data_IF_770856715008
#
_entry.id   IF_770856715008
#
_cell.length_a   1.000
_cell.length_b   1.000
_cell.length_c   1.000
_cell.angle_alpha   90.00
_cell.angle_beta   90.00
_cell.angle_gamma   90.00
#
_symmetry.space_group_name_H-M   'P 1'
#
loop_
_entity.id
_entity.type
_entity.pdbx_description
1 polymer ?
#
# COMPACT_ATOMS: atom_id res chain seq x y z
N UNK A 1 -30.40 21.87 -7.32
CA UNK A 1 -29.62 21.89 -8.52
C UNK A 1 -28.75 20.89 -7.37
N UNK A 2 -28.50 19.83 -7.91
CA UNK A 2 -27.28 18.98 -7.76
C UNK A 2 -26.21 19.03 -7.03
N UNK A 3 -25.64 18.96 -5.90
CA UNK A 3 -24.21 19.05 -6.19
C UNK A 3 -23.07 18.26 -6.80
N UNK A 4 -22.63 18.77 -7.40
CA UNK A 4 -21.81 18.00 -8.00
C UNK A 4 -21.03 17.24 -6.95
N UNK A 5 -20.11 17.65 -5.86
CA UNK A 5 -19.60 16.57 -5.15
C UNK A 5 -20.71 15.35 -4.83
N UNK A 6 -22.01 15.69 -4.51
CA UNK A 6 -22.70 13.98 -4.45
C UNK A 6 -22.52 13.31 -5.68
N UNK A 7 -22.47 14.16 -6.84
CA UNK A 7 -22.26 12.61 -7.66
C UNK A 7 -21.01 12.17 -8.10
N UNK A 8 -19.78 12.63 -7.77
CA UNK A 8 -18.53 12.48 -7.85
C UNK A 8 -17.82 11.99 -6.94
N UNK A 9 -17.18 10.78 -7.23
CA UNK A 9 -16.65 10.31 -5.84
C UNK A 9 -15.33 11.23 -5.53
N UNK A 10 -14.72 11.48 -4.39
CA UNK A 10 -13.85 12.87 -3.79
C UNK A 10 -12.50 12.10 -4.06
N UNK A 11 -12.78 10.47 -4.01
CA UNK A 11 -11.63 10.02 -4.05
C UNK A 11 -12.00 8.69 -4.92
N UNK A 12 -11.61 7.88 -5.81
CA UNK A 12 -11.84 6.91 -6.64
C UNK A 12 -10.65 6.18 -6.07
N UNK A 13 -9.28 6.68 -5.86
CA UNK A 13 -7.96 6.20 -5.33
C UNK A 13 -7.72 5.57 -3.87
N UNK A 14 -6.85 4.67 -3.82
CA UNK A 14 -6.79 3.85 -2.22
C UNK A 14 -5.48 4.32 -2.60
N UNK A 15 -5.11 5.41 -1.25
CA UNK A 15 -3.54 4.88 -0.91
C UNK A 15 -2.91 4.55 0.54
N UNK A 16 -1.87 4.17 0.34
CA UNK A 16 -1.40 3.31 1.58
C UNK A 16 -0.10 3.79 1.38
N UNK A 17 0.25 4.26 3.03
CA UNK A 17 1.45 4.45 3.14
C UNK A 17 1.92 3.11 4.42
N UNK A 18 2.93 2.56 4.36
CA UNK A 18 3.50 1.61 5.05
C UNK A 18 4.60 2.20 6.17
N UNK A 19 4.65 1.61 6.89
CA UNK A 19 6.26 1.94 7.58
C UNK A 19 6.74 0.72 7.91
N UNK A 20 7.65 0.44 8.15
CA UNK A 20 8.36 -1.39 7.94
C UNK A 20 9.96 -0.79 8.57
N UNK A 21 10.10 -1.70 9.78
CA UNK A 21 11.36 -1.76 10.48
C UNK A 21 11.79 -2.90 9.65
N UNK A 22 13.29 -2.50 9.09
CA UNK A 22 13.89 -3.96 8.61
C UNK A 22 15.66 -3.91 9.05
N UNK A 23 15.68 -5.36 10.04
CA UNK A 23 17.00 -5.12 10.18
C UNK A 23 18.14 -5.04 9.19
N UNK A 24 19.30 -4.06 9.41
CA UNK A 24 20.09 -3.87 8.25
C UNK A 24 21.00 -4.97 7.57
N UNK A 25 20.86 -6.29 8.65
CA UNK A 25 21.68 -7.34 8.40
C UNK A 25 20.91 -8.29 7.23
N UNK A 26 19.78 -7.93 7.21
CA UNK A 26 18.73 -8.74 6.24
C UNK A 26 18.68 -7.55 4.94
N UNK A 27 18.80 -6.72 5.35
CA UNK A 27 18.62 -5.67 3.96
C UNK A 27 18.83 -6.21 3.17
N UNK A 28 19.62 -6.57 2.10
CA UNK A 28 19.93 -7.09 1.38
C UNK A 28 19.31 -8.11 0.71
N UNK A 29 18.53 -9.10 1.38
CA UNK A 29 17.86 -10.40 0.73
C UNK A 29 16.35 -9.52 0.71
N UNK A 30 16.18 -8.20 1.79
CA UNK A 30 14.21 -7.69 1.75
C UNK A 30 14.57 -6.98 0.41
N UNK A 31 15.88 -6.15 -0.05
CA UNK A 31 15.93 -5.79 -1.14
C UNK A 31 15.45 -6.67 -2.38
N UNK A 32 16.24 -7.43 -2.57
CA UNK A 32 15.78 -9.28 -3.33
C UNK A 32 14.22 -9.29 -3.38
N UNK A 33 14.07 -9.62 -2.55
CA UNK A 33 12.18 -9.99 -2.73
C UNK A 33 11.46 -8.76 -2.65
N UNK A 34 11.92 -7.69 -2.81
CA UNK A 34 10.93 -6.58 -3.12
C UNK A 34 11.25 -6.11 -4.53
N UNK A 35 12.15 -6.53 -5.05
CA UNK A 35 12.53 -6.27 -7.03
C UNK A 35 11.77 -7.58 -7.28
N UNK A 36 11.53 -8.70 -7.01
CA UNK A 36 10.57 -9.45 -7.37
C UNK A 36 8.96 -9.34 -7.01
N UNK A 37 8.47 -8.55 -5.96
CA UNK A 37 7.67 -8.58 -5.82
C UNK A 37 7.06 -6.94 -6.17
N UNK A 38 7.88 -6.23 -6.78
CA UNK A 38 7.46 -5.10 -7.97
C UNK A 38 7.52 -5.66 -9.13
N UNK A 39 8.20 -6.38 -9.61
CA UNK A 39 7.92 -6.88 -11.03
C UNK A 39 6.37 -7.28 -11.34
N UNK A 40 6.49 -8.17 -10.30
CA UNK A 40 5.05 -8.74 -10.15
C UNK A 40 3.81 -7.82 -10.16
N UNK A 41 4.01 -6.42 -9.28
CA UNK A 41 3.20 -5.71 -9.17
C UNK A 41 3.01 -4.17 -10.38
N UNK A 42 4.06 -4.33 -10.96
CA UNK A 42 4.18 -3.46 -12.21
C UNK A 42 3.30 -4.22 -13.06
N UNK A 43 2.73 -5.28 -13.62
CA UNK A 43 1.52 -5.85 -14.06
C UNK A 43 0.49 -5.82 -13.99
N UNK A 44 0.03 -4.99 -12.88
CA UNK A 44 -1.37 -4.93 -12.11
C UNK A 44 -1.58 -3.62 -12.81
N UNK A 45 -2.64 -3.29 -14.16
CA UNK A 45 -2.77 -2.09 -14.59
C UNK A 45 -3.21 -0.88 -13.71
N UNK A 46 -4.56 -1.62 -12.87
CA UNK A 46 -4.83 -0.61 -11.16
C UNK A 46 -3.62 -0.17 -10.37
N UNK A 47 -3.07 -0.06 -10.20
CA UNK A 47 -1.74 0.12 -9.40
C UNK A 47 -1.04 1.43 -10.10
N UNK A 48 -1.39 2.19 -9.46
CA UNK A 48 -0.96 3.11 -10.21
C UNK A 48 0.41 4.06 -9.65
N UNK A 49 0.63 3.85 -8.53
CA UNK A 49 2.35 4.03 -7.26
C UNK A 49 2.48 2.69 -6.60
N UNK A 50 3.91 2.49 -6.64
CA UNK A 50 4.45 1.72 -5.96
C UNK A 50 5.73 1.92 -5.84
N UNK A 51 6.16 2.24 -4.33
CA UNK A 51 7.59 2.68 -4.24
C UNK A 51 8.14 2.37 -2.88
N UNK A 52 9.21 1.49 -3.32
CA UNK A 52 9.98 1.68 -1.60
C UNK A 52 11.17 2.41 -1.42
N UNK A 53 11.04 3.27 -0.02
CA UNK A 53 12.09 3.82 -0.06
C UNK A 53 13.19 3.67 1.56
N UNK A 54 13.91 3.77 1.46
CA UNK A 54 14.76 3.30 2.71
C UNK A 54 15.56 4.63 2.90
N UNK A 55 15.84 4.72 5.32
CA UNK A 55 16.46 5.37 5.43
C UNK A 55 18.13 5.54 5.63
N UNK A 56 18.11 6.59 5.82
CA UNK A 56 20.32 6.01 5.54
C UNK A 56 20.79 5.25 6.45
N UNK A 57 20.21 4.76 7.73
CA UNK A 57 20.72 3.41 8.13
C UNK A 57 20.10 1.98 7.90
N UNK A 58 19.29 2.27 6.53
CA UNK A 58 18.91 0.83 6.07
C UNK A 58 17.71 0.17 7.51
N UNK A 59 17.38 0.80 8.02
CA UNK A 59 15.94 0.04 8.94
C UNK A 59 14.86 0.19 9.10
N UNK A 60 14.56 1.76 8.36
CA UNK A 60 12.70 1.86 8.52
C UNK A 60 13.05 1.97 6.84
N UNK A 61 11.53 1.38 6.29
CA UNK A 61 11.57 1.26 4.95
C UNK A 61 10.02 1.83 4.68
N UNK A 62 9.63 2.46 3.68
CA UNK A 62 8.22 3.42 3.57
C UNK A 62 7.95 2.52 2.09
N UNK A 63 6.60 2.01 2.57
CA UNK A 63 5.74 1.36 0.86
C UNK A 63 5.08 2.84 0.46
N UNK A 64 5.20 3.57 -0.61
CA UNK A 64 4.40 4.67 -1.06
C UNK A 64 3.41 4.00 -1.96
N UNK A 65 2.03 3.56 -2.10
CA UNK A 65 1.07 2.52 -2.81
C UNK A 65 -0.30 3.76 -3.27
N UNK A 66 -0.85 3.52 -4.45
CA UNK A 66 -1.94 4.13 -4.77
C UNK A 66 -2.00 3.06 -5.88
N UNK A 67 -3.41 3.06 -5.73
CA UNK A 67 -4.43 2.02 -6.34
C UNK A 67 -5.91 2.57 -6.84
N UNK A 68 -6.04 2.26 -8.25
CA UNK A 68 -7.94 2.40 -7.88
C UNK A 68 -8.28 1.31 -7.19
N UNK A 69 -9.68 1.88 -6.64
CA UNK A 69 -10.20 0.77 -5.72
C UNK A 69 -10.36 -0.81 -6.01
N UNK A 70 -10.70 -0.83 -6.94
CA UNK A 70 -10.92 -1.73 -7.27
C UNK A 70 -9.84 -2.54 -7.25
N UNK A 71 -8.71 -2.12 -7.74
CA UNK A 71 -7.39 -3.23 -7.33
C UNK A 71 -7.06 -3.77 -6.18
N UNK A 72 -7.28 -3.15 -5.75
CA UNK A 72 -6.49 -3.33 -4.36
C UNK A 72 -6.86 -4.82 -3.21
N UNK A 73 -8.13 -5.43 -3.51
CA UNK A 73 -7.88 -6.84 -3.22
C UNK A 73 -7.38 -7.92 -4.06
N UNK A 74 -7.36 -7.49 -5.25
CA UNK A 74 -6.20 -8.41 -6.02
C UNK A 74 -5.00 -8.46 -6.09
N UNK A 75 -4.63 -7.03 -5.85
CA UNK A 75 -3.30 -6.90 -5.10
C UNK A 75 -2.93 -7.89 -4.03
N UNK A 76 -3.13 -7.92 -3.04
CA UNK A 76 -3.41 -8.31 -1.38
C UNK A 76 -3.29 -10.30 -1.71
N UNK A 77 -4.76 -10.26 -2.62
CA UNK A 77 -5.30 -11.74 -2.02
C UNK A 77 -4.41 -12.39 -3.05
N UNK A 78 -3.75 -12.01 -4.73
CA UNK A 78 -3.04 -12.68 -5.81
C UNK A 78 -1.98 -12.19 -6.07
N UNK A 79 -1.85 -10.94 -5.85
CA UNK A 79 -0.07 -10.29 -6.49
C UNK A 79 0.81 -10.53 -5.26
N UNK A 80 0.61 -10.14 -4.16
CA UNK A 80 1.19 -10.00 -2.73
C UNK A 80 1.37 -11.28 -2.00
N UNK A 81 0.06 -12.22 -2.00
CA UNK A 81 0.23 -13.27 -1.01
C UNK A 81 1.08 -14.30 -1.60
N UNK A 82 1.76 -14.57 -2.48
CA UNK A 82 2.68 -15.89 -2.44
C UNK A 82 4.34 -15.08 -1.93
N UNK A 83 4.41 -14.44 -1.94
CA UNK A 83 5.53 -13.70 -1.16
C UNK A 83 5.30 -13.21 0.10
N UNK A 84 4.13 -13.06 0.96
CA UNK A 84 3.63 -12.46 2.38
C UNK A 84 4.23 -13.17 3.35
N UNK A 85 4.59 -14.37 3.43
CA UNK A 85 5.25 -15.07 4.54
C UNK A 85 6.42 -14.67 4.56
N UNK A 86 7.28 -14.66 3.49
CA UNK A 86 8.90 -14.05 3.84
C UNK A 86 8.74 -13.20 4.02
N UNK A 87 8.34 -11.70 3.26
CA UNK A 87 8.24 -10.17 3.49
C UNK A 87 8.23 -10.23 5.06
N UNK A 88 6.70 -11.15 6.14
CA UNK A 88 7.05 -10.91 6.91
C UNK A 88 8.12 -11.49 7.77
N UNK A 89 8.78 -12.55 7.33
CA UNK A 89 10.15 -12.80 7.46
C UNK A 89 11.20 -11.74 7.72
N UNK A 90 11.16 -10.81 6.64
CA UNK A 90 12.21 -10.36 6.83
C UNK A 90 11.86 -8.62 7.32
N UNK A 91 10.46 -8.46 7.62
CA UNK A 91 10.11 -7.02 8.08
C UNK A 91 9.47 -7.48 9.50
N UNK A 92 8.67 -6.03 10.07
CA UNK A 92 7.76 -6.23 10.55
C UNK A 92 6.96 -4.41 10.70
N UNK A 93 5.68 -4.61 9.85
CA UNK A 93 4.83 -3.62 9.44
C UNK A 93 4.99 -2.64 10.84
N UNK A 94 5.20 -1.50 11.06
CA UNK A 94 5.00 -0.53 12.37
C UNK A 94 4.09 0.31 12.31
N UNK A 95 3.65 0.81 11.13
CA UNK A 95 2.02 1.33 10.88
C UNK A 95 1.59 1.72 9.95
N UNK A 96 0.72 1.31 9.18
CA UNK A 96 -0.41 1.84 8.07
C UNK A 96 -0.89 2.60 7.91
N UNK A 97 -1.25 3.62 7.29
CA UNK A 97 -2.06 5.11 6.92
C UNK A 97 -2.69 4.86 5.06
N UNK A 98 -4.03 4.84 5.52
CA UNK A 98 -4.73 4.56 4.36
C UNK A 98 -5.61 5.39 3.77
N UNK A 99 -5.65 6.46 2.57
CA UNK A 99 -6.03 7.49 2.22
C UNK A 99 -7.39 6.87 1.27
N UNK A 100 -8.17 7.71 1.43
CA UNK A 100 -9.33 7.26 0.85
C UNK A 100 -10.55 6.75 1.26
N UNK A 101 -11.75 6.20 0.23
CA UNK A 101 -12.80 5.54 0.95
C UNK A 101 -13.08 4.34 1.21
N UNK A 102 -12.07 3.29 1.19
CA UNK A 102 -12.08 2.08 1.33
C UNK A 102 -13.59 1.05 1.73
N UNK A 103 -13.88 0.48 1.04
CA UNK A 103 -15.16 -0.53 1.45
C UNK A 103 -14.57 -1.66 2.33
N UNK A 104 -15.34 -2.69 2.63
CA UNK A 104 -15.96 -3.40 3.78
C UNK A 104 -14.59 -4.06 3.52
N UNK A 105 -14.40 -5.22 2.00
CA UNK A 105 -13.50 -5.71 1.59
C UNK A 105 -11.96 -5.19 1.99
N UNK A 106 -12.30 -4.37 0.77
CA UNK A 106 -10.54 -3.66 1.37
C UNK A 106 -10.12 -3.94 2.81
N UNK A 107 -11.29 -2.99 3.85
CA UNK A 107 -10.53 -3.22 5.19
C UNK A 107 -10.13 -4.36 5.45
N UNK A 108 -11.35 -5.20 5.46
CA UNK A 108 -11.18 -6.23 5.79
C UNK A 108 -9.29 -6.59 5.64
N UNK A 109 -8.59 -6.73 4.45
CA UNK A 109 -7.69 -7.19 4.19
C UNK A 109 -6.39 -6.06 5.04
N UNK A 110 -6.86 -5.02 4.94
CA UNK A 110 -5.81 -3.70 5.97
C UNK A 110 -5.66 -4.02 7.55
N UNK A 111 -7.24 -4.28 7.80
CA UNK A 111 -7.13 -4.03 9.57
C UNK A 111 -5.72 -4.86 10.04
N UNK A 112 -5.99 -6.00 9.70
CA UNK A 112 -4.84 -6.76 9.96
C UNK A 112 -3.42 -6.28 10.32
N UNK A 113 -2.78 -5.47 9.52
CA UNK A 113 -1.79 -4.15 9.69
C UNK A 113 -1.67 -3.11 10.16
N UNK A 114 -3.23 -3.10 11.31
CA UNK A 114 -3.16 -1.61 11.95
C UNK A 114 -3.61 -0.75 11.44
N UNK A 115 -4.61 -0.75 10.11
CA UNK A 115 -4.53 0.20 9.74
C UNK A 115 -5.27 1.56 10.05
N UNK A 116 -4.93 2.63 10.11
CA UNK A 116 -5.75 4.03 10.10
C UNK A 116 -5.82 4.53 9.09
N UNK A 117 -7.22 5.13 8.95
CA UNK A 117 -8.02 5.72 8.14
C UNK A 117 -7.77 6.97 8.15
N UNK A 118 -7.73 7.60 7.00
CA UNK A 118 -7.95 9.44 6.90
C UNK A 118 -8.60 9.23 5.74
N UNK A 119 -9.78 9.85 5.87
CA UNK A 119 -10.68 10.23 4.55
C UNK A 119 -10.51 11.67 4.11
N UNK A 120 -10.16 12.02 2.91
CA UNK A 120 -10.11 13.05 2.11
C UNK A 120 -11.26 14.05 2.20
N UNK A 121 -10.65 14.89 2.63
CA UNK A 121 -11.65 16.33 2.60
C UNK A 121 -11.75 17.05 2.08
N UNK A 122 -11.03 17.72 1.11
CA UNK A 122 -9.64 18.70 0.48
C UNK A 122 -8.75 18.45 -0.18
N UNK A 123 -8.56 19.26 -1.15
CA UNK A 123 -7.18 18.92 -2.02
C UNK A 123 -7.06 18.42 -3.48
N UNK A 124 -6.07 18.25 -3.92
CA UNK A 124 -6.35 17.64 -5.52
C UNK A 124 -5.12 17.07 -5.97
N UNK A 125 -5.36 16.16 -6.57
CA UNK A 125 -4.15 15.60 -7.59
C UNK A 125 -4.20 15.68 -8.90
N UNK A 126 -2.82 15.59 -9.69
CA UNK A 126 -2.47 15.77 -10.88
C UNK A 126 -2.13 14.18 -11.89
#
# INVERSE_FOLDING_TARGET
MTPLTEELPMHPHISCLFSLAVKPAVFAEFKALIATIVAATSAEPGTLVYEYSVNEDNNTVHILERYNADAVVSHVDTTFAPFGKRFLELCTVTSLVVYGTPDAEIRKRLDPFGAVYMTPFDGFSR
#
